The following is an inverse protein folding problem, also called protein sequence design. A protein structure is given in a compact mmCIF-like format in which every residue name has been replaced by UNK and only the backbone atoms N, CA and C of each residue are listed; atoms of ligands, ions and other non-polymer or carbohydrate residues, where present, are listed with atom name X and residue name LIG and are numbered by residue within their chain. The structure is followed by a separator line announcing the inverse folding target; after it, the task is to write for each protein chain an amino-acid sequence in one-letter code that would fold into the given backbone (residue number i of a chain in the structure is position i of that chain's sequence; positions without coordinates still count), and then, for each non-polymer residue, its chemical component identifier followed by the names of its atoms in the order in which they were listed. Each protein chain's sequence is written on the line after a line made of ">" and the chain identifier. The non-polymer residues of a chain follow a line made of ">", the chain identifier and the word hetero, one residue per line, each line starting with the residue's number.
data_IF_399070379418
#
_entry.id   IF_399070379418
#
_cell.length_a   1.000
_cell.length_b   1.000
_cell.length_c   1.000
_cell.angle_alpha   90.00
_cell.angle_beta   90.00
_cell.angle_gamma   90.00
#
_symmetry.space_group_name_H-M   'P 1'
#
loop_
_entity.id
_entity.type
_entity.pdbx_description
1 polymer ?
#
# COMPACT_ATOMS: atom_id res chain seq x y z
N UNK A 1 -22.87 -16.06 -6.56
CA UNK A 1 -21.87 -15.58 -5.49
C UNK A 1 -20.24 -14.83 -5.41
N UNK A 2 -19.90 -14.93 -7.19
CA UNK A 2 -18.59 -14.95 -7.00
C UNK A 2 -18.75 -12.92 -7.11
N UNK A 3 -19.81 -12.25 -7.76
CA UNK A 3 -19.69 -11.16 -7.92
C UNK A 3 -19.95 -10.37 -7.15
N UNK A 4 -20.45 -10.49 -5.97
CA UNK A 4 -19.88 -10.01 -4.74
C UNK A 4 -18.59 -10.02 -4.26
N UNK A 5 -17.72 -11.18 -4.42
CA UNK A 5 -16.46 -11.09 -4.03
C UNK A 5 -15.96 -10.46 -4.55
N UNK A 6 -16.19 -10.30 -5.96
CA UNK A 6 -15.43 -9.28 -6.82
C UNK A 6 -15.60 -7.94 -6.53
N UNK A 7 -16.47 -7.29 -6.12
CA UNK A 7 -16.91 -6.33 -6.04
C UNK A 7 -16.05 -5.57 -4.60
N UNK A 8 -16.54 -6.58 -3.04
CA UNK A 8 -15.97 -6.32 -2.05
C UNK A 8 -13.90 -6.27 -1.78
N UNK A 9 -13.61 -6.96 -3.08
CA UNK A 9 -12.00 -6.82 -3.38
C UNK A 9 -12.26 -5.94 -3.83
N UNK A 10 -12.70 -5.26 -4.82
CA UNK A 10 -12.41 -4.18 -5.53
C UNK A 10 -12.84 -2.76 -4.33
N UNK A 11 -13.64 -2.76 -3.31
CA UNK A 11 -13.83 -2.20 -2.21
C UNK A 11 -12.79 -2.20 -1.42
N UNK A 12 -11.80 -2.54 -1.07
CA UNK A 12 -10.91 -2.87 -0.29
C UNK A 12 -9.63 -2.49 -0.53
N UNK A 13 -9.96 -2.83 -2.04
CA UNK A 13 -8.63 -2.48 -2.52
C UNK A 13 -8.63 -0.72 -2.53
N UNK A 14 -9.80 -0.22 -3.12
CA UNK A 14 -9.51 1.10 -3.11
C UNK A 14 -9.71 1.96 -1.91
N UNK A 15 -10.35 1.28 -0.84
CA UNK A 15 -9.68 2.07 0.89
C UNK A 15 -8.59 1.63 1.03
N UNK A 16 -7.80 0.73 0.77
CA UNK A 16 -6.34 0.94 1.04
C UNK A 16 -5.64 1.79 0.46
N UNK A 17 -5.99 2.24 -1.06
CA UNK A 17 -5.21 3.44 -1.72
C UNK A 17 -5.55 4.50 -0.91
N UNK A 18 -7.17 4.68 -0.90
CA UNK A 18 -7.41 6.35 -0.49
C UNK A 18 -6.83 6.58 1.36
N UNK A 19 -6.66 4.93 2.08
CA UNK A 19 -6.33 5.08 3.17
C UNK A 19 -4.23 5.46 2.94
N UNK A 20 -3.90 4.91 2.67
CA UNK A 20 -2.30 5.54 1.93
C UNK A 20 -1.98 6.20 1.86
N UNK A 21 -2.85 7.00 0.69
CA UNK A 21 -2.63 8.16 0.06
C UNK A 21 -2.90 9.80 1.26
N UNK A 22 -3.82 9.27 2.19
CA UNK A 22 -4.25 10.28 2.95
C UNK A 22 -3.18 10.18 3.95
N UNK A 23 -2.95 9.01 4.59
CA UNK A 23 -1.43 8.76 5.27
C UNK A 23 -0.45 9.66 4.76
N UNK A 24 -0.14 9.72 3.86
CA UNK A 24 0.95 10.48 2.97
C UNK A 24 0.88 11.82 3.32
N UNK A 25 -0.28 12.23 2.41
CA UNK A 25 -0.56 13.66 2.59
C UNK A 25 -0.60 14.29 4.56
N UNK A 26 -0.95 13.58 5.00
CA UNK A 26 -1.17 13.86 6.30
C UNK A 26 0.72 13.89 6.95
N UNK A 27 1.57 13.20 6.92
CA UNK A 27 3.15 13.39 7.16
C UNK A 27 3.85 14.37 6.02
N UNK A 28 3.12 14.51 5.25
CA UNK A 28 3.67 15.69 4.09
C UNK A 28 2.71 16.81 4.33
N UNK A 29 1.92 16.83 4.46
CA UNK A 29 1.37 18.64 4.58
C UNK A 29 1.12 19.03 6.13
N UNK A 30 0.64 18.28 7.15
CA UNK A 30 0.35 18.21 8.10
C UNK A 30 2.08 18.42 9.39
N UNK A 31 3.08 17.94 8.80
CA UNK A 31 4.12 17.56 9.58
C UNK A 31 3.42 17.08 10.69
N UNK A 32 3.07 15.99 10.53
CA UNK A 32 2.94 15.14 11.42
C UNK A 32 4.32 14.13 11.42
N UNK A 33 4.78 13.68 12.43
CA UNK A 33 5.69 12.35 12.55
C UNK A 33 5.80 11.97 11.93
N UNK A 34 6.08 11.27 10.64
CA UNK A 34 6.36 9.92 10.29
C UNK A 34 6.64 9.13 10.96
N UNK A 35 5.85 7.72 11.04
CA UNK A 35 5.99 6.57 11.89
C UNK A 35 7.64 6.24 11.68
N UNK A 36 8.22 5.72 13.22
CA UNK A 36 9.10 5.97 13.46
C UNK A 36 9.38 4.54 13.49
N UNK A 37 10.36 4.38 12.67
CA UNK A 37 10.57 2.89 12.44
C UNK A 37 11.93 2.79 12.90
N UNK A 38 13.02 3.83 12.50
CA UNK A 38 14.43 4.16 12.99
C UNK A 38 14.32 4.94 14.30
N UNK A 39 14.71 4.14 15.51
CA UNK A 39 15.14 4.91 16.46
C UNK A 39 16.07 5.55 16.47
N UNK A 40 16.77 6.40 16.89
CA UNK A 40 18.11 7.21 16.90
C UNK A 40 19.25 6.27 16.92
N UNK A 41 19.62 5.79 15.79
CA UNK A 41 20.77 5.44 15.64
C UNK A 41 22.12 5.89 16.01
N UNK A 42 22.48 5.65 17.49
CA UNK A 42 23.60 6.18 17.89
C UNK A 42 24.95 5.20 17.16
N UNK A 43 24.97 6.24 16.08
CA UNK A 43 26.26 5.45 15.61
C UNK A 43 27.63 5.71 16.55
N UNK A 44 27.87 4.58 16.79
CA UNK A 44 29.23 4.51 17.97
C UNK A 44 30.63 4.08 17.09
N UNK A 45 31.28 5.40 16.74
CA UNK A 45 32.37 4.71 15.90
C UNK A 45 33.71 4.98 17.22
N UNK A 46 33.69 3.44 17.04
CA UNK A 46 34.89 3.18 18.13
C UNK A 46 36.79 4.04 17.50
N UNK A 47 36.95 5.39 17.70
CA UNK A 47 38.07 5.95 17.60
C UNK A 47 38.89 5.56 19.04
N UNK A 48 40.37 5.54 18.11
CA UNK A 48 41.39 5.54 19.14
C UNK A 48 41.33 6.31 20.64
N UNK A 49 40.21 7.35 20.67
CA UNK A 49 40.38 8.34 22.08
C UNK A 49 38.81 7.75 22.67
N UNK A 50 38.19 6.77 22.32
CA UNK A 50 37.11 6.11 23.09
C UNK A 50 36.14 6.34 21.74
N UNK A 51 34.87 5.84 22.05
CA UNK A 51 33.54 5.61 21.68
C UNK A 51 32.71 6.99 21.35
N UNK A 52 33.42 7.80 20.09
CA UNK A 52 32.71 8.89 19.41
C UNK A 52 31.08 8.40 19.41
N UNK A 53 29.97 8.93 20.01
CA UNK A 53 28.70 8.61 19.53
C UNK A 53 28.00 9.89 18.62
N UNK A 54 27.71 9.74 17.02
CA UNK A 54 27.55 10.35 16.37
C UNK A 54 25.67 10.90 16.34
N UNK A 55 25.44 11.63 17.13
CA UNK A 55 23.69 11.68 17.31
C UNK A 55 23.75 13.06 16.62
N UNK A 56 22.84 11.74 15.19
CA UNK A 56 23.02 13.18 14.40
C UNK A 56 21.01 12.66 14.12
N UNK A 57 20.08 13.80 14.85
CA UNK A 57 18.81 13.62 14.76
C UNK A 57 18.25 13.59 13.40
N UNK A 58 18.73 14.46 12.70
CA UNK A 58 18.43 15.17 11.57
C UNK A 58 18.50 13.85 10.37
N UNK A 59 19.57 13.12 10.58
CA UNK A 59 19.46 11.86 9.40
C UNK A 59 18.08 10.59 9.92
N UNK A 60 17.65 10.63 11.04
CA UNK A 60 16.85 9.49 11.52
C UNK A 60 15.72 10.07 10.94
N UNK A 61 15.54 11.11 11.33
CA UNK A 61 14.32 11.78 10.64
C UNK A 61 14.19 11.68 9.19
N UNK A 62 14.91 12.28 8.45
CA UNK A 62 14.90 11.97 6.80
C UNK A 62 15.19 10.37 6.80
N UNK A 63 15.36 9.33 7.05
CA UNK A 63 15.36 7.88 7.11
C UNK A 63 14.17 7.60 7.29
N UNK A 64 13.25 7.66 8.71
CA UNK A 64 11.72 7.72 8.99
C UNK A 64 10.81 8.33 7.74
N UNK A 65 11.43 8.94 7.37
CA UNK A 65 10.58 10.21 6.57
C UNK A 65 10.81 8.82 5.06
N UNK A 66 11.82 8.82 4.45
CA UNK A 66 11.66 7.77 3.26
C UNK A 66 10.78 6.41 3.68
N UNK A 67 11.61 5.51 4.89
CA UNK A 67 10.65 3.92 5.38
C UNK A 67 9.44 4.33 5.12
N UNK A 68 8.94 5.71 5.99
CA UNK A 68 7.59 5.55 5.77
C UNK A 68 7.05 5.84 4.54
N UNK A 69 7.44 6.32 3.32
CA UNK A 69 7.22 6.93 1.84
C UNK A 69 7.26 5.38 1.43
N UNK A 70 7.99 4.78 1.56
CA UNK A 70 8.17 3.72 0.95
C UNK A 70 7.29 2.48 1.21
N UNK A 71 6.87 2.71 2.74
CA UNK A 71 5.87 1.59 3.17
C UNK A 71 4.64 2.15 2.73
N UNK A 72 4.35 3.17 2.32
CA UNK A 72 3.22 3.84 2.02
C UNK A 72 3.16 3.59 0.31
N UNK A 73 4.26 3.41 -0.42
CA UNK A 73 4.48 3.13 -1.47
C UNK A 73 4.20 1.95 -1.87
N UNK A 74 4.50 0.65 -1.00
CA UNK A 74 4.02 -0.82 -1.11
C UNK A 74 2.45 -0.84 -0.79
N UNK A 75 2.05 -0.19 0.23
CA UNK A 75 0.84 -0.34 0.72
C UNK A 75 -0.19 0.27 -0.85
N UNK A 76 -0.16 1.30 -1.80
CA UNK A 76 -0.93 1.23 -2.51
C UNK A 76 -0.73 0.64 -3.47
N UNK A 77 0.79 -0.29 -3.55
CA UNK A 77 0.94 -0.88 -4.82
C UNK A 77 0.09 -2.77 -4.10
N UNK A 78 0.03 -2.26 -2.76
CA UNK A 78 -1.10 -4.11 -2.77
C UNK A 78 -2.57 -3.99 -2.83
N UNK A 79 -2.88 -2.49 -2.76
CA UNK A 79 -4.45 -2.10 -3.04
C UNK A 79 -4.74 -1.77 -4.60
N UNK A 80 -3.48 -1.65 -5.15
CA UNK A 80 -3.92 -1.42 -6.81
C UNK A 80 -3.81 -3.23 -7.55
N UNK A 81 -3.07 -4.44 -6.36
CA UNK A 81 -2.95 -5.09 -7.16
C UNK A 81 -4.72 -6.15 -6.44
N UNK A 82 -4.82 -5.96 -5.13
CA UNK A 82 -6.16 -6.76 -4.93
C UNK A 82 -7.39 -5.91 -5.68
N UNK A 83 -7.29 -4.86 -5.93
CA UNK A 83 -8.30 -4.11 -6.72
C UNK A 83 -8.37 -5.01 -8.10
N UNK A 84 -7.28 -4.69 -8.91
CA UNK A 84 -7.17 -5.36 -10.07
C UNK A 84 -7.63 -6.51 -10.17
N UNK A 85 -7.67 -7.71 -9.07
CA UNK A 85 -8.00 -8.86 -9.10
C UNK A 85 -9.63 -9.05 -8.74
N UNK A 86 -9.80 -8.20 -8.09
CA UNK A 86 -11.49 -7.80 -7.82
C UNK A 86 -12.60 -7.46 -9.54
N UNK A 87 -11.94 -6.35 -9.93
CA UNK A 87 -11.98 -6.03 -11.03
C UNK A 87 -12.08 -7.22 -12.24
N UNK A 88 -11.10 -8.14 -12.41
CA UNK A 88 -11.21 -9.08 -12.95
C UNK A 88 -12.09 -10.22 -12.81
N UNK A 89 -12.39 -10.64 -11.59
CA UNK A 89 -13.82 -11.28 -10.96
C UNK A 89 -14.98 -10.79 -11.76
N UNK A 90 -15.02 -9.46 -11.26
CA UNK A 90 -16.37 -8.93 -12.35
C UNK A 90 -16.26 -9.09 -13.78
N UNK A 91 -15.73 -9.05 -14.13
CA UNK A 91 -15.63 -9.82 -15.56
C UNK A 91 -15.68 -10.36 -16.29
N UNK A 92 -15.06 -11.55 -15.58
CA UNK A 92 -15.22 -12.90 -16.12
C UNK A 92 -16.32 -13.41 -15.69
N UNK A 93 -17.32 -12.79 -14.64
CA UNK A 93 -18.42 -13.13 -14.27
C UNK A 93 -19.63 -12.90 -15.23
N UNK A 94 -19.42 -11.68 -15.28
CA UNK A 94 -20.18 -11.41 -16.86
C UNK A 94 -20.17 -11.67 -18.08
N UNK A 95 -19.25 -11.95 -18.11
CA UNK A 95 -18.86 -13.09 -19.91
C UNK A 95 -19.33 -14.14 -19.47
N UNK A 96 -19.11 -15.27 -18.35
CA UNK A 96 -19.72 -16.23 -18.11
C UNK A 96 -21.13 -16.28 -18.68
N UNK A 97 -22.18 -14.99 -18.18
CA UNK A 97 -23.04 -15.26 -17.88
C UNK A 97 -23.99 -14.96 -19.37
N UNK A 98 -22.91 -13.65 -20.49
CA UNK A 98 -23.29 -13.57 -21.73
C UNK A 98 -23.25 -15.35 -22.55
N UNK A 99 -22.09 -15.81 -22.34
CA UNK A 99 -21.95 -17.27 -23.08
C UNK A 99 -23.02 -17.79 -22.36
N UNK A 100 -23.44 -18.05 -21.49
CA UNK A 100 -25.08 -19.08 -21.74
C UNK A 100 -26.22 -18.74 -21.94
N UNK A 101 -26.35 -17.33 -22.28
CA UNK A 101 -27.40 -16.95 -23.35
C UNK A 101 -27.46 -17.35 -24.57
N UNK A 102 -26.09 -17.27 -24.93
CA UNK A 102 -25.62 -17.70 -26.32
C UNK A 102 -26.10 -18.75 -26.32
N UNK A 103 -26.02 -19.53 -25.94
CA UNK A 103 -26.37 -21.09 -25.83
C UNK A 103 -27.39 -21.81 -25.93
N UNK A 104 -28.07 -21.25 -24.97
CA UNK A 104 -29.81 -21.03 -25.32
C UNK A 104 -30.82 -20.71 -26.34
N UNK A 105 -29.69 -19.47 -26.81
CA UNK A 105 -30.35 -18.54 -28.48
C UNK A 105 -29.82 -19.85 -29.37
N UNK A 106 -29.09 -20.63 -29.02
CA UNK A 106 -28.53 -21.41 -30.41
C UNK A 106 -28.98 -22.47 -30.40
N UNK A 107 -29.64 -23.06 -29.12
CA UNK A 107 -30.99 -24.33 -29.08
C UNK A 107 -31.80 -24.56 -29.71
N UNK A 108 -32.33 -23.21 -29.91
CA UNK A 108 -33.92 -22.74 -30.41
C UNK A 108 -33.60 -22.95 -32.34
#
# INVERSE_FOLDING_TARGET
>A
MNKIIGYFLLCVGLALIFFATISMFKVFVNKQAPVKVLNTMNFSVNTQYGPMGVNSPEGAATLNLVVHALLMFFMVSVGARVSTIGVNLVKVDAVSEAIAKLEDIKKL
#
